data_IF_683641491197
#
_entry.id   IF_683641491197
#
_cell.length_a   1.000
_cell.length_b   1.000
_cell.length_c   1.000
_cell.angle_alpha   90.00
_cell.angle_beta   90.00
_cell.angle_gamma   90.00
#
_symmetry.space_group_name_H-M   'P 1'
#
loop_
_entity.id
_entity.type
_entity.pdbx_description
1 polymer ?
#
# COMPACT_ATOMS: atom_id res chain seq x y z
N UNK A 1 9.49 -1.97 7.51
CA UNK A 1 10.22 -2.91 6.64
C UNK A 1 10.93 -2.11 5.92
N UNK A 2 10.85 -1.17 4.83
CA UNK A 2 11.45 -0.04 3.77
C UNK A 2 12.05 0.63 4.72
N UNK A 3 11.38 1.38 5.75
CA UNK A 3 12.28 2.57 6.65
C UNK A 3 13.72 1.69 7.44
N UNK A 4 13.96 0.78 7.88
CA UNK A 4 14.71 0.12 8.31
C UNK A 4 15.43 -0.53 7.43
N UNK A 5 15.15 -1.15 6.31
CA UNK A 5 16.10 -1.26 5.06
C UNK A 5 17.24 -0.28 4.67
N UNK A 6 16.46 0.79 4.52
CA UNK A 6 16.77 2.12 4.13
C UNK A 6 17.73 2.53 5.47
N UNK A 7 17.49 2.68 6.48
CA UNK A 7 18.62 3.32 7.43
C UNK A 7 19.90 2.10 7.69
N UNK A 8 19.55 1.20 8.00
CA UNK A 8 20.98 0.05 7.94
C UNK A 8 21.52 -0.21 6.55
N UNK A 9 20.89 -0.51 5.75
CA UNK A 9 21.15 -1.24 4.88
C UNK A 9 21.15 -0.15 2.94
N UNK A 10 20.94 0.92 3.07
CA UNK A 10 20.82 1.83 2.62
C UNK A 10 20.19 1.54 1.64
N UNK A 11 19.36 0.86 1.31
CA UNK A 11 18.13 0.43 0.57
C UNK A 11 17.13 1.67 0.40
N UNK A 12 16.98 1.94 -1.47
CA UNK A 12 16.23 3.44 -1.36
C UNK A 12 14.60 2.48 -0.99
N UNK A 13 13.71 3.63 -0.44
CA UNK A 13 12.58 3.10 -0.17
C UNK A 13 11.60 3.04 -1.90
N UNK A 14 11.70 3.67 -2.66
CA UNK A 14 11.63 3.77 -4.04
C UNK A 14 12.02 2.33 -4.92
N UNK A 15 12.93 1.69 -4.25
CA UNK A 15 13.45 0.57 -4.81
C UNK A 15 12.67 -0.39 -4.08
N UNK A 16 12.81 -0.39 -3.17
CA UNK A 16 11.56 -1.61 -1.97
C UNK A 16 10.00 -1.53 -2.65
N UNK A 17 9.09 -0.26 -3.12
CA UNK A 17 8.53 -0.09 -2.94
C UNK A 17 7.87 -0.71 -4.74
N UNK A 18 9.34 -0.77 -5.93
CA UNK A 18 9.25 -1.11 -7.10
C UNK A 18 9.30 -2.57 -7.25
N UNK A 19 9.96 -3.15 -6.14
CA UNK A 19 10.16 -4.84 -5.99
C UNK A 19 8.80 -5.19 -5.90
N UNK A 20 8.26 -4.56 -4.35
CA UNK A 20 6.74 -4.81 -4.41
C UNK A 20 5.82 -4.84 -5.14
N UNK A 21 6.20 -3.78 -6.09
CA UNK A 21 4.84 -3.45 -7.55
C UNK A 21 5.42 -4.72 -7.99
N UNK A 22 6.26 -5.13 -8.29
CA UNK A 22 6.65 -6.15 -9.78
C UNK A 22 6.22 -7.55 -9.04
N UNK A 23 6.23 -7.74 -7.82
CA UNK A 23 5.64 -8.95 -7.36
C UNK A 23 4.22 -9.06 -7.53
N UNK A 24 3.49 -8.14 -6.90
CA UNK A 24 2.18 -7.89 -7.30
C UNK A 24 1.50 -8.14 -8.95
N UNK A 25 2.66 -7.65 -9.36
CA UNK A 25 1.75 -7.07 -11.01
C UNK A 25 2.37 -8.65 -11.82
N UNK A 26 3.57 -9.32 -11.68
CA UNK A 26 3.28 -10.71 -12.06
C UNK A 26 2.81 -11.44 -11.52
N UNK A 27 2.11 -11.36 -9.88
CA UNK A 27 1.08 -12.40 -9.63
C UNK A 27 -0.17 -12.02 -10.35
N UNK A 28 -0.31 -10.73 -10.99
CA UNK A 28 -1.92 -10.58 -11.09
C UNK A 28 -1.57 -10.80 -12.52
N UNK A 29 -0.93 -11.07 -13.53
CA UNK A 29 -0.20 -11.76 -14.58
C UNK A 29 -0.55 -13.09 -15.13
N UNK A 30 -0.24 -13.76 -14.01
CA UNK A 30 -0.38 -15.13 -14.06
C UNK A 30 -1.72 -16.13 -13.05
N UNK A 31 -2.56 -14.62 -12.93
CA UNK A 31 -4.06 -15.02 -12.57
C UNK A 31 -4.90 -13.97 -13.30
N UNK A 32 -5.10 -14.24 -14.26
CA UNK A 32 -6.26 -13.44 -15.37
C UNK A 32 -7.23 -13.65 -15.06
N UNK A 33 -7.35 -14.95 -14.47
CA UNK A 33 -9.11 -14.78 -13.79
C UNK A 33 -9.23 -14.11 -12.69
N UNK A 34 -8.64 -13.04 -11.86
CA UNK A 34 -8.89 -12.53 -10.88
C UNK A 34 -9.01 -10.94 -11.50
N UNK A 35 -9.08 -10.43 -12.51
CA UNK A 35 -8.85 -9.17 -12.95
C UNK A 35 -9.96 -8.60 -12.53
N UNK A 36 -11.50 -9.06 -12.23
CA UNK A 36 -12.34 -8.25 -11.22
C UNK A 36 -12.50 -7.76 -10.43
N UNK A 37 -11.59 -8.75 -9.63
CA UNK A 37 -11.24 -8.78 -8.40
C UNK A 37 -10.21 -7.47 -7.79
N UNK A 38 -8.97 -7.87 -8.83
CA UNK A 38 -7.99 -6.65 -9.17
C UNK A 38 -8.50 -5.27 -9.10
N UNK A 39 -9.74 -5.08 -10.14
CA UNK A 39 -10.19 -3.47 -9.90
C UNK A 39 -10.71 -3.13 -8.91
N UNK A 40 -11.81 -3.96 -8.77
CA UNK A 40 -12.21 -3.97 -7.02
C UNK A 40 -11.77 -3.68 -5.82
N UNK A 41 -10.54 -4.36 -5.90
CA UNK A 41 -9.85 -4.29 -4.84
C UNK A 41 -8.41 -3.35 -5.35
N UNK A 42 -8.30 -2.58 -5.39
CA UNK A 42 -7.35 -1.60 -6.41
C UNK A 42 -5.90 -1.46 -5.36
N UNK A 43 -5.12 -1.85 -5.69
CA UNK A 43 -3.96 -1.94 -4.38
C UNK A 43 -3.20 -1.05 -4.65
N UNK A 44 -2.79 -0.29 -5.87
CA UNK A 44 -2.70 1.01 -6.71
C UNK A 44 -3.22 1.82 -7.10
N UNK A 45 -4.17 1.98 -5.60
CA UNK A 45 -5.32 3.64 -5.98
C UNK A 45 -4.14 4.49 -4.91
N UNK A 46 -4.72 5.68 -5.63
CA UNK A 46 -3.59 7.18 -5.20
C UNK A 46 -3.53 7.33 -3.96
N UNK A 47 -4.67 6.78 -2.96
CA UNK A 47 -4.64 6.78 -1.51
C UNK A 47 -5.28 5.34 -0.81
N UNK A 48 -4.50 5.65 -0.05
CA UNK A 48 -5.64 4.33 1.33
C UNK A 48 -6.23 5.19 2.67
N UNK A 49 -6.86 4.60 2.86
CA UNK A 49 -7.31 5.08 4.33
C UNK A 49 -5.77 4.03 5.74
N UNK A 50 -5.87 4.87 6.46
CA UNK A 50 -5.65 4.38 7.64
C UNK A 50 -5.87 5.05 9.05
N UNK A 51 -6.31 3.57 9.50
CA UNK A 51 -6.84 3.91 10.97
C UNK A 51 -6.06 4.68 11.70
N UNK A 52 -6.27 5.84 12.58
CA UNK A 52 -5.74 6.78 13.75
C UNK A 52 -5.98 5.93 15.12
N UNK A 53 -4.96 4.65 15.11
CA UNK A 53 -5.07 4.10 16.52
C UNK A 53 -4.67 4.91 17.38
N UNK A 54 -3.72 5.97 17.81
CA UNK A 54 -3.65 6.46 18.52
C UNK A 54 -4.47 7.13 19.14
N UNK A 55 -5.60 7.58 18.56
CA UNK A 55 -6.71 8.60 18.44
C UNK A 55 -8.01 7.65 18.46
N UNK A 56 -7.89 7.10 18.81
CA UNK A 56 -8.85 6.10 18.91
C UNK A 56 -9.02 5.42 20.19
N UNK A 57 -7.26 4.97 20.95
CA UNK A 57 -6.69 4.93 22.47
C UNK A 57 -7.16 6.02 23.43
N UNK A 58 -7.26 7.10 22.99
CA UNK A 58 -7.46 8.40 23.56
C UNK A 58 -8.75 8.83 23.01
N UNK A 59 -9.63 8.70 22.63
CA UNK A 59 -10.84 9.08 22.38
C UNK A 59 -12.07 8.46 22.26
N UNK A 60 -11.40 7.28 22.53
CA UNK A 60 -12.55 5.54 22.19
C UNK A 60 -13.24 5.42 20.83
N UNK A 61 -13.79 4.35 21.08
CA UNK A 61 -14.15 3.88 19.68
C UNK A 61 -15.37 4.07 19.15
N UNK A 62 -16.26 5.20 19.76
CA UNK A 62 -17.05 5.73 19.30
C UNK A 62 -17.46 6.44 17.60
N UNK A 63 -16.10 7.18 17.26
CA UNK A 63 -16.16 7.03 15.70
C UNK A 63 -15.11 6.42 15.37
N UNK A 64 -15.16 6.48 13.79
CA UNK A 64 -14.10 5.77 12.97
C UNK A 64 -13.01 7.06 12.56
N UNK A 65 -11.94 6.69 12.83
CA UNK A 65 -11.33 7.96 12.47
C UNK A 65 -10.03 7.39 11.70
N UNK A 66 -9.99 7.43 10.61
CA UNK A 66 -9.41 7.22 9.52
C UNK A 66 -8.82 8.54 8.76
N UNK A 67 -7.52 8.52 8.26
CA UNK A 67 -6.66 9.33 7.83
C UNK A 67 -6.15 9.01 5.99
N UNK A 68 -7.09 9.50 5.24
CA UNK A 68 -6.60 9.07 3.84
C UNK A 68 -4.59 9.44 3.80
N UNK A 69 -4.11 8.49 3.49
CA UNK A 69 -2.14 8.68 2.90
C UNK A 69 -1.95 8.25 1.79
N UNK A 70 -0.93 8.91 0.49
CA UNK A 70 -0.41 8.48 -0.45
C UNK A 70 -0.28 7.14 0.08
N UNK A 71 -0.75 6.44 -1.40
CA UNK A 71 0.02 4.96 -1.56
C UNK A 71 1.22 4.95 -2.38
N UNK A 72 2.31 4.84 -1.82
CA UNK A 72 3.90 4.54 -2.26
C UNK A 72 3.74 3.40 -3.60
N UNK A 73 2.72 2.62 -3.55
CA UNK A 73 2.48 1.45 -4.86
C UNK A 73 2.29 2.54 -5.99
N UNK A 74 1.35 3.36 -5.82
CA UNK A 74 0.71 4.21 -6.61
C UNK A 74 1.53 4.79 -7.80
N UNK A 75 2.85 4.64 -7.34
CA UNK A 75 3.80 5.59 -9.09
C UNK A 75 4.09 3.84 -9.89
N UNK A 76 3.72 3.24 -9.31
CA UNK A 76 3.69 1.94 -10.25
C UNK A 76 2.78 1.07 -10.92
N UNK A 77 1.51 1.84 -10.83
CA UNK A 77 0.62 1.78 -11.82
C UNK A 77 0.79 1.27 -13.02
N UNK A 78 0.24 0.02 -13.32
CA UNK A 78 0.31 -0.26 -14.68
C UNK A 78 -0.36 0.77 -15.79
N UNK A 79 -0.41 1.18 -17.17
CA UNK A 79 -0.99 2.03 -18.20
C UNK A 79 -2.15 1.44 -18.36
#
# INVERSE_FOLDING_TARGET
>A
MAIFLRQQYQLDEALFWQMTAEVILDYQQAHPQHRDRFGLFDVFAPTYEVEELTKRRLLGDGERRFRSVPNPLHAYRPQ
#
